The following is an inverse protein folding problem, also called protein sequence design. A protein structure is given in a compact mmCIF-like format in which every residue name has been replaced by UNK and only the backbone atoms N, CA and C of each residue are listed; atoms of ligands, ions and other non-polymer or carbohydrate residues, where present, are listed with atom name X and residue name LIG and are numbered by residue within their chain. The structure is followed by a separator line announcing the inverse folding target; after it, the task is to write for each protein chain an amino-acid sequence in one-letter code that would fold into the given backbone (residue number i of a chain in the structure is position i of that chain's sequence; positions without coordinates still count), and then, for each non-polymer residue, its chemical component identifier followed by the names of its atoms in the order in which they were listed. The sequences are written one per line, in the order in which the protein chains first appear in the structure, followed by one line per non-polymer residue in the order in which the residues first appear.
data_IF_637873449379
#
_entry.id   IF_637873449379
#
_cell.length_a   1.000
_cell.length_b   1.000
_cell.length_c   1.000
_cell.angle_alpha   90.00
_cell.angle_beta   90.00
_cell.angle_gamma   90.00
#
_symmetry.space_group_name_H-M   'P 1'
#
loop_
_entity.id
_entity.type
_entity.pdbx_description
1 polymer ?
#
# COMPACT_ATOMS: atom_id res chain seq x y z
N UNK A 1 4.40 0.89 21.52
CA UNK A 1 3.13 1.03 21.20
C UNK A 1 2.95 -0.52 21.08
N UNK A 2 2.05 -1.28 21.53
CA UNK A 2 1.44 -2.64 21.48
C UNK A 2 1.02 -2.77 19.48
N UNK A 3 1.92 -3.68 19.03
CA UNK A 3 1.31 -4.01 17.64
C UNK A 3 -0.08 -4.42 17.75
N UNK A 4 -0.82 -3.96 16.77
CA UNK A 4 -2.18 -4.54 16.32
C UNK A 4 -2.14 -5.79 15.68
N UNK A 5 -0.99 -6.06 15.20
CA UNK A 5 -1.09 -7.30 14.02
C UNK A 5 -1.18 -8.90 14.96
N UNK A 6 -2.02 -9.63 14.01
CA UNK A 6 -2.08 -10.80 15.71
C UNK A 6 -0.77 -11.65 15.81
N UNK A 7 -0.63 -12.10 16.94
CA UNK A 7 0.70 -13.26 17.56
C UNK A 7 1.82 -12.13 17.27
N UNK A 8 1.95 -10.47 17.45
CA UNK A 8 3.24 -10.13 17.18
C UNK A 8 4.20 -10.51 17.70
N UNK A 9 3.69 -10.68 19.43
CA UNK A 9 4.66 -11.64 20.37
C UNK A 9 6.45 -12.60 19.60
N UNK A 10 5.63 -13.20 18.60
CA UNK A 10 6.25 -14.56 17.96
C UNK A 10 7.36 -13.84 16.87
N UNK A 11 7.39 -12.76 16.71
CA UNK A 11 8.07 -11.43 15.71
C UNK A 11 8.98 -10.65 16.93
N UNK A 12 8.62 -10.80 17.50
CA UNK A 12 9.38 -9.90 18.56
C UNK A 12 11.13 -9.85 18.68
N UNK A 13 11.38 -10.82 18.14
CA UNK A 13 13.17 -10.98 18.13
C UNK A 13 13.41 -11.59 16.47
N UNK A 14 12.54 -11.08 15.57
CA UNK A 14 12.84 -11.60 14.59
C UNK A 14 13.17 -10.39 13.66
N UNK A 15 13.85 -10.44 12.37
CA UNK A 15 14.12 -9.33 11.67
C UNK A 15 13.36 -9.14 10.12
N UNK A 16 12.83 -10.50 9.85
CA UNK A 16 11.98 -10.59 9.07
C UNK A 16 10.58 -11.70 9.31
N UNK A 17 9.53 -10.97 9.03
CA UNK A 17 8.36 -11.79 9.02
C UNK A 17 8.25 -12.68 7.71
N UNK A 18 8.20 -14.20 7.71
CA UNK A 18 8.33 -14.91 6.64
C UNK A 18 6.59 -15.48 6.70
N UNK A 19 5.85 -14.98 7.81
CA UNK A 19 4.36 -15.69 7.25
C UNK A 19 3.29 -14.99 6.39
N UNK A 20 2.75 -15.65 5.88
CA UNK A 20 1.57 -15.45 5.30
C UNK A 20 0.49 -14.50 6.41
N UNK A 21 0.05 -13.62 6.61
CA UNK A 21 -1.05 -13.04 7.61
C UNK A 21 -2.36 -12.96 6.73
N UNK A 22 -3.66 -13.77 7.35
CA UNK A 22 -4.73 -13.02 7.00
C UNK A 22 -4.98 -11.28 7.14
N UNK A 23 -5.66 -11.03 5.97
CA UNK A 23 -6.20 -9.55 6.31
C UNK A 23 -6.57 -9.22 7.68
N UNK A 24 -6.01 -8.45 8.42
CA UNK A 24 -6.30 -8.39 9.90
C UNK A 24 -6.55 -6.87 10.96
N UNK A 25 -6.62 -6.15 9.37
CA UNK A 25 -6.93 -4.37 9.89
C UNK A 25 -8.04 -3.94 9.13
N UNK A 26 -9.18 -4.85 8.75
CA UNK A 26 -10.68 -4.00 8.20
C UNK A 26 -10.69 -3.33 9.12
N UNK A 27 -11.07 -2.13 8.65
CA UNK A 27 -11.89 -0.78 9.35
C UNK A 27 -10.89 -0.13 10.29
N UNK A 28 -9.15 -0.26 10.19
CA UNK A 28 -8.20 0.31 10.43
C UNK A 28 -7.98 1.21 9.06
N UNK A 29 -7.36 2.33 9.80
CA UNK A 29 -6.77 3.68 9.03
C UNK A 29 -5.35 4.04 9.40
N UNK A 30 -4.32 3.88 8.15
CA UNK A 30 -3.39 4.24 8.33
C UNK A 30 -3.46 5.68 7.86
N UNK A 31 -2.14 6.76 8.40
CA UNK A 31 -2.31 8.11 7.79
C UNK A 31 -1.13 8.36 6.88
N UNK A 32 -1.46 7.11 5.91
CA UNK A 32 -0.34 7.59 4.78
C UNK A 32 -1.17 8.35 3.85
N UNK A 33 -0.18 9.04 3.09
CA UNK A 33 -0.71 9.86 2.19
C UNK A 33 -0.20 9.34 0.53
N UNK A 34 -1.35 8.66 0.28
CA UNK A 34 -1.16 7.80 -1.09
C UNK A 34 -2.63 8.35 -2.56
N UNK A 35 -2.24 8.36 -3.48
CA UNK A 35 -2.79 8.64 -4.41
C UNK A 35 -3.72 7.22 -4.95
N UNK A 36 -3.26 6.21 -4.49
CA UNK A 36 -4.29 4.77 -4.60
C UNK A 36 -6.01 5.24 -3.48
N UNK A 37 -6.20 6.22 -3.00
CA UNK A 37 -6.58 6.71 -2.13
C UNK A 37 -8.00 7.07 -2.85
N UNK A 38 -7.82 8.07 -3.69
CA UNK A 38 -8.55 8.26 -5.27
C UNK A 38 -9.16 6.99 -5.47
N UNK A 39 -8.27 5.92 -6.24
CA UNK A 39 -8.90 5.04 -6.88
C UNK A 39 -9.52 4.43 -6.21
N UNK A 40 -9.42 3.94 -4.77
CA UNK A 40 -10.55 2.93 -3.88
C UNK A 40 -11.59 3.37 -3.74
N UNK A 41 -11.96 4.62 -3.89
CA UNK A 41 -13.18 5.04 -3.90
C UNK A 41 -14.03 4.82 -5.14
N UNK A 42 -13.56 4.51 -6.51
CA UNK A 42 -14.48 4.68 -7.38
C UNK A 42 -13.86 2.95 -8.22
N UNK A 43 -13.32 1.97 -7.41
CA UNK A 43 -12.97 0.46 -7.79
C UNK A 43 -13.09 -0.11 -6.61
N UNK A 44 -13.09 -1.53 -6.73
CA UNK A 44 -12.67 -2.20 -5.53
C UNK A 44 -11.22 -2.59 -5.92
N UNK A 45 -10.19 -1.79 -4.26
CA UNK A 45 -8.95 -1.78 -4.29
C UNK A 45 -8.46 -2.55 -3.19
N UNK A 46 -7.30 -3.11 -3.71
CA UNK A 46 -6.53 -3.76 -2.24
C UNK A 46 -5.28 -3.60 -2.41
N UNK A 47 -4.45 -3.30 -1.00
CA UNK A 47 -3.01 -3.30 -0.65
C UNK A 47 -2.62 -4.54 0.23
N UNK A 48 -1.17 -4.65 -0.25
CA UNK A 48 -0.62 -5.59 0.56
C UNK A 48 0.44 -5.13 1.20
N UNK A 49 1.59 -5.61 2.09
CA UNK A 49 2.59 -5.51 2.24
C UNK A 49 3.36 -7.00 1.97
N UNK A 50 4.89 -6.77 1.86
CA UNK A 50 5.64 -8.10 2.06
C UNK A 50 7.11 -7.81 2.56
N UNK A 51 8.01 -8.59 2.93
CA UNK A 51 9.14 -8.36 3.50
C UNK A 51 10.17 -7.66 3.16
N UNK A 52 9.85 -6.75 2.40
CA UNK A 52 11.01 -5.61 1.47
C UNK A 52 11.44 -5.09 2.29
N UNK A 53 11.94 -5.06 3.55
CA UNK A 53 12.70 -4.17 4.51
C UNK A 53 12.60 -5.29 6.08
N UNK A 54 13.90 -4.99 6.69
CA UNK A 54 14.13 -5.10 7.95
C UNK A 54 12.51 -4.72 9.14
N UNK A 55 12.32 -5.41 9.85
CA UNK A 55 11.25 -5.25 10.89
C UNK A 55 11.24 -4.08 11.49
N UNK A 56 10.34 -3.34 11.83
CA UNK A 56 10.71 -1.83 12.50
C UNK A 56 11.14 -0.81 12.47
N UNK A 57 12.07 -1.10 10.98
CA UNK A 57 12.96 -0.17 9.90
C UNK A 57 11.86 1.14 9.55
N UNK A 58 12.12 2.19 10.06
CA UNK A 58 10.54 3.21 9.44
C UNK A 58 11.27 3.43 7.92
N UNK A 59 9.76 4.12 7.89
CA UNK A 59 9.87 4.73 6.60
C UNK A 59 10.57 5.84 6.10
N UNK A 60 10.53 6.05 4.77
CA UNK A 60 11.41 7.47 4.59
C UNK A 60 12.75 7.40 5.34
N UNK A 61 13.46 6.19 5.49
CA UNK A 61 14.97 6.76 6.29
C UNK A 61 15.89 5.70 5.14
N UNK A 62 16.91 6.42 5.50
CA UNK A 62 18.07 5.29 5.04
C UNK A 62 18.41 3.99 5.46
N UNK A 63 17.83 3.40 6.21
CA UNK A 63 17.66 1.86 5.85
C UNK A 63 16.65 1.37 5.04
N UNK A 64 15.89 2.05 4.97
CA UNK A 64 14.67 1.91 3.98
C UNK A 64 16.00 1.84 1.97
N UNK A 65 16.24 3.00 2.22
CA UNK A 65 17.07 3.39 1.11
C UNK A 65 17.98 2.05 0.61
N UNK A 66 18.81 1.98 2.11
CA UNK A 66 19.79 0.27 1.68
C UNK A 66 19.52 -0.45 1.73
N UNK A 67 18.07 -1.27 2.29
CA UNK A 67 17.19 -2.18 1.80
C UNK A 67 16.39 -2.75 0.78
N UNK A 68 16.44 -1.31 0.17
CA UNK A 68 15.57 -1.77 -1.53
C UNK A 68 16.70 -2.13 -2.68
N UNK A 69 17.78 -1.64 -2.48
CA UNK A 69 19.18 -2.83 -3.10
C UNK A 69 19.39 -3.97 -2.68
N UNK A 70 18.95 -4.76 -1.63
CA UNK A 70 18.82 -5.95 -1.12
C UNK A 70 18.49 -7.02 -1.72
N UNK A 71 19.00 -8.53 -1.45
CA UNK A 71 18.42 -9.13 -1.98
C UNK A 71 17.22 -9.59 -1.70
N UNK A 72 16.94 -9.79 -0.15
CA UNK A 72 15.89 -9.22 0.45
C UNK A 72 14.41 -8.73 -0.70
N UNK A 73 15.03 -7.43 -1.07
CA UNK A 73 13.76 -6.86 -1.75
C UNK A 73 13.64 -7.56 -3.03
N UNK A 74 14.47 -8.11 -3.88
CA UNK A 74 14.38 -8.58 -5.15
C UNK A 74 13.36 -9.93 -4.98
N UNK A 75 14.04 -10.26 -3.89
CA UNK A 75 12.38 -11.50 -3.79
C UNK A 75 11.24 -11.53 -3.32
N UNK A 76 11.06 -10.03 -2.81
CA UNK A 76 9.82 -9.41 -1.93
C UNK A 76 8.97 -9.06 -3.66
N UNK A 77 10.11 -8.53 -4.21
CA UNK A 77 9.47 -7.54 -5.63
C UNK A 77 9.06 -8.89 -6.37
N UNK A 78 9.96 -10.05 -6.67
CA UNK A 78 9.01 -11.29 -7.64
C UNK A 78 8.05 -11.96 -6.36
N UNK A 79 8.17 -11.66 -5.59
CA UNK A 79 6.31 -12.43 -4.48
C UNK A 79 5.66 -12.12 -5.08
N UNK A 80 5.68 -10.13 -4.71
CA UNK A 80 4.45 -9.46 -5.05
C UNK A 80 4.10 -9.54 -6.54
N UNK A 81 5.04 -9.05 -7.18
CA UNK A 81 4.70 -9.56 -8.67
C UNK A 81 3.60 -10.56 -9.07
N UNK A 82 4.01 -11.85 -8.99
CA UNK A 82 3.45 -12.90 -8.64
C UNK A 82 1.98 -13.10 -8.22
N UNK A 83 2.00 -12.62 -7.09
CA UNK A 83 0.83 -12.47 -6.23
C UNK A 83 -0.34 -11.62 -6.86
N UNK A 84 -0.24 -10.23 -7.82
CA UNK A 84 -0.56 -9.34 -8.17
C UNK A 84 -0.96 -9.68 -9.41
N UNK A 85 0.04 -10.99 -9.92
CA UNK A 85 -0.39 -11.59 -11.41
C UNK A 85 -1.17 -12.65 -10.92
N UNK A 86 -1.35 -13.25 -10.03
CA UNK A 86 -2.39 -14.39 -10.01
C UNK A 86 -3.82 -14.17 -9.26
N UNK A 87 -3.63 -12.79 -8.63
CA UNK A 87 -4.95 -12.27 -8.42
C UNK A 87 -5.73 -11.72 -9.46
N UNK A 88 -5.01 -11.07 -10.50
CA UNK A 88 -5.25 -10.60 -11.82
C UNK A 88 -6.02 -11.63 -12.60
N UNK A 89 -5.15 -12.81 -12.92
CA UNK A 89 -5.72 -14.21 -13.11
C UNK A 89 -7.23 -15.35 -12.70
N UNK A 90 -7.05 -14.58 -11.38
CA UNK A 90 -8.18 -15.09 -10.52
C UNK A 90 -9.51 -14.69 -11.10
N UNK A 91 -9.13 -13.26 -11.29
CA UNK A 91 -10.29 -11.89 -11.06
C UNK A 91 -10.97 -12.33 -12.33
N UNK A 92 -10.58 -12.60 -13.45
CA UNK A 92 -10.40 -12.80 -15.02
C UNK A 92 -11.09 -14.33 -15.33
N UNK A 93 -10.28 -15.20 -14.53
CA UNK A 93 -10.88 -16.41 -15.13
C UNK A 93 -11.92 -17.17 -13.65
N UNK A 94 -12.58 -16.00 -12.83
CA UNK A 94 -13.16 -16.40 -11.48
C UNK A 94 -14.34 -15.35 -11.63
N UNK A 95 -15.38 -15.19 -12.33
CA UNK A 95 -16.52 -13.98 -12.82
C UNK A 95 -16.92 -13.93 -11.22
N UNK A 96 -17.21 -14.85 -10.55
CA UNK A 96 -17.74 -14.71 -9.42
C UNK A 96 -17.25 -13.88 -8.27
N UNK A 97 -15.87 -14.31 -8.34
CA UNK A 97 -14.80 -13.46 -7.36
C UNK A 97 -15.09 -11.73 -7.65
N UNK A 98 -15.17 -11.74 -9.16
CA UNK A 98 -14.70 -10.05 -9.78
C UNK A 98 -16.30 -9.39 -8.38
N UNK A 99 -17.72 -10.42 -9.27
CA UNK A 99 -19.05 -10.04 -8.61
C UNK A 99 -18.79 -9.69 -7.05
N UNK A 100 -18.00 -10.89 -6.59
CA UNK A 100 -18.32 -10.11 -5.00
C UNK A 100 -17.26 -9.55 -4.89
N UNK A 101 -16.32 -9.35 -5.13
CA UNK A 101 -15.40 -7.66 -4.99
C UNK A 101 -16.54 -6.81 -5.10
N UNK A 102 -16.98 -6.45 -6.46
CA UNK A 102 -17.60 -5.01 -6.68
C UNK A 102 -18.59 -5.09 -5.87
N UNK A 103 -19.64 -5.91 -5.05
CA UNK A 103 -20.67 -5.84 -4.59
C UNK A 103 -20.27 -5.43 -2.95
N UNK A 104 -19.01 -6.34 -2.76
CA UNK A 104 -18.36 -5.73 -0.90
C UNK A 104 -18.13 -4.41 -1.29
N UNK A 105 -17.39 -3.97 -2.28
CA UNK A 105 -17.40 -2.46 -1.94
C UNK A 105 -18.51 -1.42 -2.69
N UNK A 106 -19.47 -2.08 -3.35
CA UNK A 106 -20.38 -1.03 -3.28
C UNK A 106 -21.11 -0.87 -1.92
N UNK A 107 -21.37 -1.93 -0.64
CA UNK A 107 -22.17 -1.89 0.14
C UNK A 107 -20.88 -1.04 1.31
N UNK A 108 -19.60 -1.18 0.68
CA UNK A 108 -19.27 -0.51 2.07
C UNK A 108 -19.07 1.37 1.38
N UNK A 109 -19.56 1.87 0.14
CA UNK A 109 -19.70 2.21 -0.36
C UNK A 109 -21.02 3.53 0.68
N UNK A 110 -21.56 2.35 0.82
CA UNK A 110 -23.48 2.86 1.49
C UNK A 110 -23.94 3.97 0.69
N UNK A 111 -23.52 3.96 -0.79
CA UNK A 111 -24.56 4.76 -1.84
C UNK A 111 -23.17 6.86 -1.49
N UNK A 112 -22.21 6.74 -1.23
CA UNK A 112 -21.57 7.63 -1.35
C UNK A 112 -20.40 7.93 -2.08
N UNK A 113 -20.95 9.17 -2.56
CA UNK A 113 -19.70 9.12 -3.77
C UNK A 113 -18.67 10.14 -3.24
N UNK A 114 -17.45 9.74 -3.97
CA UNK A 114 -16.23 10.60 -3.18
C UNK A 114 -16.13 11.84 -4.11
N UNK A 115 -15.80 13.04 -3.28
CA UNK A 115 -15.74 14.46 -4.10
C UNK A 115 -13.95 15.08 -3.26
N UNK A 116 -13.26 14.83 -4.25
CA UNK A 116 -12.06 15.14 -3.96
C UNK A 116 -12.17 16.69 -2.93
N UNK A 117 -11.18 16.88 -2.06
CA UNK A 117 -10.43 17.91 -1.05
C UNK A 117 -10.35 18.83 -2.05
N UNK A 118 -9.10 18.68 -3.16
CA UNK A 118 -8.91 19.41 -4.01
C UNK A 118 -9.37 20.68 -5.04
N UNK A 119 -9.30 21.96 -4.65
CA UNK A 119 -10.16 22.58 -5.32
C UNK A 119 -9.82 22.12 -7.63
N UNK A 120 -11.07 22.54 -8.32
CA UNK A 120 -10.66 22.35 -9.52
C UNK A 120 -9.85 23.58 -9.84
N UNK A 121 -9.28 24.26 -9.34
CA UNK A 121 -8.62 25.67 -9.68
C UNK A 121 -6.99 25.17 -8.79
N UNK A 122 -7.10 24.29 -8.38
CA UNK A 122 -5.70 24.23 -7.43
C UNK A 122 -4.80 23.87 -8.32
N UNK A 123 -3.60 24.29 -8.73
CA UNK A 123 -2.41 24.48 -9.15
C UNK A 123 -0.92 23.60 -8.43
N UNK A 124 -0.72 23.19 -9.29
CA UNK A 124 0.85 22.98 -8.54
C UNK A 124 1.65 23.62 -8.27
N UNK A 125 1.95 23.74 -7.29
CA UNK A 125 2.79 25.01 -6.97
C UNK A 125 4.62 24.59 -7.89
N UNK A 126 4.59 24.50 -9.12
CA UNK A 126 5.59 24.08 -9.83
C UNK A 126 7.02 25.13 -9.66
N UNK A 127 6.76 26.15 -9.60
CA UNK A 127 7.71 27.38 -9.54
C UNK A 127 8.50 27.30 -7.93
N UNK A 128 7.66 26.66 -6.85
CA UNK A 128 8.61 26.26 -5.76
C UNK A 128 9.21 25.21 -5.94
N UNK A 129 8.95 24.42 -6.75
CA UNK A 129 9.54 23.21 -6.79
C UNK A 129 10.74 23.12 -7.76
N UNK A 130 10.60 23.94 -8.88
CA UNK A 130 11.97 24.24 -9.55
C UNK A 130 13.10 25.25 -8.75
N UNK A 131 12.53 25.88 -7.92
CA UNK A 131 13.56 26.59 -7.04
C UNK A 131 14.09 25.57 -5.99
N UNK A 132 13.39 24.90 -5.71
CA UNK A 132 13.99 23.72 -4.87
C UNK A 132 15.26 22.97 -5.13
N UNK A 133 15.50 22.58 -6.37
CA UNK A 133 15.75 21.51 -7.28
C UNK A 133 17.18 22.30 -7.39
N UNK A 134 17.25 23.90 -8.35
CA UNK A 134 18.53 24.72 -8.82
C UNK A 134 19.06 24.52 -7.33
N UNK A 135 18.05 25.09 -6.39
CA UNK A 135 19.53 24.95 -5.08
C UNK A 135 19.96 23.29 -4.66
N UNK A 136 19.18 22.66 -4.71
CA UNK A 136 20.11 21.10 -4.22
C UNK A 136 21.38 20.84 -5.50
N UNK A 137 21.10 21.48 -6.48
CA UNK A 137 22.52 21.15 -7.41
C UNK A 137 23.51 22.29 -6.91
N UNK A 138 23.64 23.22 -6.25
CA UNK A 138 24.80 23.91 -5.90
C UNK A 138 25.18 23.12 -4.23
#
# INVERSE_FOLDING_TARGET
KKSKMPNWERYADTDLVTDILDPWDDGETSPGSTDVSHVSWNTPTMEFGTACNILGAPGHSWQFVTMSGSTIAHKSLAFAAKTIAGTALDLITQPELLKKAKAEHKDRLKGRTYKTPIPDDCVPPLEIAKVGAMKAQE
#
